data_IF_287185027807
#
_entry.id   IF_287185027807
#
_cell.length_a   1.000
_cell.length_b   1.000
_cell.length_c   1.000
_cell.angle_alpha   90.00
_cell.angle_beta   90.00
_cell.angle_gamma   90.00
#
_symmetry.space_group_name_H-M   'P 1'
#
loop_
_entity.id
_entity.type
_entity.pdbx_description
1 polymer ?
#
# COMPACT_ATOMS: atom_id res chain seq x y z
N UNK A 1 -2.94 6.00 -1.66
CA UNK A 1 -2.55 7.04 -0.30
C UNK A 1 -2.36 6.05 0.73
N UNK A 2 -1.51 6.67 1.85
CA UNK A 2 -1.11 5.77 3.11
C UNK A 2 -1.92 6.72 4.11
N UNK A 3 -2.50 6.02 5.36
CA UNK A 3 -2.78 6.59 6.19
C UNK A 3 -2.53 5.81 7.44
N UNK A 4 -1.83 6.98 8.05
CA UNK A 4 -0.91 6.64 9.75
C UNK A 4 -0.92 7.33 10.52
N UNK A 5 -1.09 6.69 11.78
CA UNK A 5 -1.25 7.02 13.54
C UNK A 5 0.28 7.50 13.64
N UNK A 6 -0.28 8.49 14.31
CA UNK A 6 0.98 9.43 15.70
C UNK A 6 0.93 8.76 17.23
N UNK A 7 -0.49 7.75 17.36
CA UNK A 7 -0.21 7.22 18.85
C UNK A 7 -0.76 5.81 18.98
N UNK A 8 0.53 5.23 19.82
CA UNK A 8 0.83 4.39 20.30
C UNK A 8 -0.73 2.99 20.52
N UNK A 9 -0.37 1.99 19.99
CA UNK A 9 -0.49 0.85 20.45
C UNK A 9 -2.12 0.60 21.19
N UNK A 10 -2.97 -0.11 20.88
CA UNK A 10 -4.56 -0.57 21.05
C UNK A 10 -5.02 -1.12 20.20
N UNK A 11 -6.50 -2.31 20.60
CA UNK A 11 -7.34 -3.13 20.02
C UNK A 11 -7.82 -2.48 19.46
N UNK A 12 -8.73 -3.36 18.60
CA UNK A 12 -10.18 -3.53 17.89
C UNK A 12 -11.18 -3.38 16.31
N UNK A 13 -10.86 -4.44 15.80
CA UNK A 13 -11.74 -5.25 15.68
C UNK A 13 -12.96 -4.83 14.73
N UNK A 14 -13.39 -5.40 13.74
CA UNK A 14 -14.66 -5.37 12.74
C UNK A 14 -13.98 -6.15 11.13
N UNK A 15 -14.39 -7.30 11.06
CA UNK A 15 -15.65 -8.19 10.93
C UNK A 15 -15.85 -8.45 9.70
N UNK A 16 -16.53 -9.95 9.08
CA UNK A 16 -17.00 -10.18 7.84
C UNK A 16 -16.45 -12.16 7.68
N UNK A 17 -16.52 -12.92 7.77
CA UNK A 17 -18.06 -13.75 7.68
C UNK A 17 -17.39 -14.30 6.48
N UNK A 18 -17.82 -15.66 6.30
CA UNK A 18 -18.13 -17.11 5.25
C UNK A 18 -16.99 -18.02 5.67
N UNK A 19 -17.47 -19.29 6.21
CA UNK A 19 -18.70 -19.89 5.48
C UNK A 19 -18.37 -21.35 5.22
N UNK A 20 -19.06 -22.35 6.25
CA UNK A 20 -19.31 -23.69 6.49
C UNK A 20 -18.20 -24.56 5.24
N UNK A 21 -18.00 -25.57 5.68
CA UNK A 21 -18.00 -27.10 5.05
C UNK A 21 -17.16 -27.99 6.11
N UNK A 22 -18.12 -28.76 6.56
CA UNK A 22 -17.89 -29.83 7.24
C UNK A 22 -17.54 -30.93 6.41
N UNK A 23 -16.90 -31.63 6.29
CA UNK A 23 -16.37 -33.15 5.49
C UNK A 23 -15.77 -34.20 5.71
N UNK A 24 -16.16 -35.04 6.24
CA UNK A 24 -15.87 -36.26 6.98
C UNK A 24 -15.42 -36.99 5.93
N UNK A 25 -14.53 -37.92 6.19
CA UNK A 25 -13.72 -39.22 5.16
C UNK A 25 -12.27 -38.91 4.60
N UNK A 26 -11.71 -39.16 4.91
CA UNK A 26 -10.51 -40.07 3.74
C UNK A 26 -9.70 -40.26 4.83
N UNK A 27 -9.69 -41.97 5.26
CA UNK A 27 -8.48 -42.48 5.47
C UNK A 27 -7.76 -43.09 4.37
N UNK A 28 -6.61 -43.34 4.42
CA UNK A 28 -5.55 -43.89 3.57
C UNK A 28 -4.71 -42.69 2.53
N UNK A 29 -3.99 -42.28 2.86
CA UNK A 29 -2.71 -41.88 1.67
C UNK A 29 -1.43 -41.57 2.56
N UNK A 30 -0.64 -42.18 3.34
CA UNK A 30 0.29 -42.07 4.34
C UNK A 30 1.51 -41.98 3.27
N UNK A 31 1.35 -41.96 1.78
CA UNK A 31 2.42 -41.12 0.84
C UNK A 31 2.31 -40.12 0.25
N UNK A 32 4.13 -39.64 0.74
CA UNK A 32 4.09 -38.41 0.15
C UNK A 32 4.76 -38.52 -1.19
N UNK A 33 3.91 -38.14 -2.08
CA UNK A 33 4.19 -37.66 -3.84
C UNK A 33 5.21 -36.28 -4.04
N UNK A 34 6.00 -36.54 -3.88
CA UNK A 34 7.07 -35.95 -4.41
C UNK A 34 7.90 -36.38 -5.30
N UNK A 35 7.48 -36.52 -6.87
CA UNK A 35 8.00 -35.71 -8.07
C UNK A 35 8.36 -35.16 -8.47
N UNK A 36 9.98 -34.42 -8.47
CA UNK A 36 10.36 -33.15 -8.96
C UNK A 36 10.33 -31.65 -9.03
N UNK A 37 10.96 -31.39 -7.67
CA UNK A 37 11.26 -30.09 -7.53
C UNK A 37 12.76 -29.98 -7.20
N UNK A 38 13.93 -29.56 -7.83
CA UNK A 38 15.06 -29.37 -7.06
C UNK A 38 14.90 -28.55 -6.19
N UNK A 39 15.02 -28.81 -4.76
CA UNK A 39 14.78 -27.48 -3.65
C UNK A 39 16.77 -27.28 -3.72
N UNK A 40 17.09 -25.82 -3.78
CA UNK A 40 18.73 -24.99 -3.59
C UNK A 40 18.47 -24.80 -1.95
N UNK A 41 19.15 -25.51 -1.43
CA UNK A 41 19.75 -24.90 -0.19
C UNK A 41 19.03 -25.55 1.16
N UNK A 42 19.59 -25.72 2.58
CA UNK A 42 19.81 -26.90 3.17
C UNK A 42 19.29 -27.01 4.43
N UNK A 43 18.86 -28.58 4.49
CA UNK A 43 18.39 -29.58 5.50
C UNK A 43 17.57 -28.90 6.55
N UNK A 44 16.42 -28.04 6.17
CA UNK A 44 15.33 -28.13 6.62
C UNK A 44 14.30 -29.36 7.01
N UNK A 45 14.48 -30.36 7.94
CA UNK A 45 13.63 -31.13 8.76
C UNK A 45 12.53 -30.82 8.83
N UNK A 46 11.84 -30.82 8.07
CA UNK A 46 10.46 -30.68 8.48
C UNK A 46 9.21 -31.39 8.39
N UNK A 47 8.83 -31.49 9.81
CA UNK A 47 7.79 -32.93 10.23
C UNK A 47 6.69 -32.53 8.80
N UNK A 48 6.20 -34.03 8.51
CA UNK A 48 5.28 -34.03 7.71
C UNK A 48 3.94 -33.36 7.99
N UNK A 49 3.30 -32.62 6.76
CA UNK A 49 1.74 -32.04 6.77
C UNK A 49 1.18 -32.29 8.13
N UNK A 50 0.80 -33.67 7.62
CA UNK A 50 0.18 -33.83 9.06
C UNK A 50 0.20 -33.68 10.46
N UNK A 51 1.04 -33.38 10.82
CA UNK A 51 1.67 -32.97 12.20
C UNK A 51 1.60 -31.56 12.22
N UNK A 52 1.47 -30.77 12.02
CA UNK A 52 1.49 -29.58 11.91
C UNK A 52 0.49 -28.60 11.52
N UNK A 53 -1.03 -29.60 10.56
CA UNK A 53 -1.93 -28.84 9.91
C UNK A 53 -2.98 -28.42 11.02
N UNK A 54 -3.12 -28.81 12.17
CA UNK A 54 -3.92 -28.48 13.25
C UNK A 54 -3.05 -27.58 14.18
N UNK A 55 -3.70 -26.47 15.25
CA UNK A 55 -3.12 -26.07 16.41
C UNK A 55 -3.06 -27.36 17.57
N UNK A 56 -4.06 -28.17 17.59
CA UNK A 56 -4.25 -29.34 18.26
C UNK A 56 -2.98 -30.60 18.58
N UNK A 57 -2.40 -30.12 16.74
CA UNK A 57 -0.88 -31.14 16.91
C UNK A 57 0.30 -30.81 17.48
N UNK A 58 0.12 -29.76 17.99
CA UNK A 58 1.54 -29.41 18.33
C UNK A 58 1.50 -29.59 20.21
N UNK A 59 0.67 -30.24 21.07
CA UNK A 59 0.17 -30.94 22.00
C UNK A 59 1.23 -32.40 21.73
N UNK A 60 0.97 -32.75 20.56
CA UNK A 60 1.34 -34.62 20.28
C UNK A 60 3.11 -34.56 20.21
N UNK A 61 3.68 -33.23 20.01
CA UNK A 61 5.63 -33.12 20.24
C UNK A 61 5.74 -33.27 21.49
N UNK A 62 6.83 -34.00 21.50
CA UNK A 62 7.54 -34.45 22.71
C UNK A 62 8.76 -33.71 22.97
N UNK A 63 9.19 -33.32 24.15
CA UNK A 63 10.44 -32.76 24.58
C UNK A 63 11.36 -33.69 25.69
N UNK A 64 12.70 -33.31 25.29
CA UNK A 64 13.41 -34.82 26.21
C UNK A 64 13.78 -33.61 27.40
N UNK A 65 13.49 -34.28 28.79
CA UNK A 65 13.74 -33.93 29.92
C UNK A 65 15.55 -33.86 30.06
N UNK A 66 15.64 -33.00 31.19
CA UNK A 66 17.47 -33.24 31.85
C UNK A 66 17.34 -34.94 32.27
N UNK A 67 16.37 -34.92 32.99
CA UNK A 67 15.78 -36.54 33.91
C UNK A 67 16.14 -37.68 32.02
N UNK A 68 15.88 -37.48 31.44
CA UNK A 68 15.57 -37.81 30.29
C UNK A 68 14.60 -38.90 29.04
N UNK A 69 13.70 -38.12 30.25
CA UNK A 69 12.24 -38.47 30.06
C UNK A 69 11.29 -37.85 29.17
N UNK A 70 10.53 -38.24 28.12
CA UNK A 70 9.95 -37.96 26.91
C UNK A 70 8.42 -36.79 27.94
N UNK A 71 8.47 -35.07 27.44
CA UNK A 71 7.31 -34.88 28.25
C UNK A 71 6.70 -34.30 27.17
N UNK A 72 4.93 -34.40 27.12
CA UNK A 72 4.43 -34.08 25.56
C UNK A 72 4.49 -32.35 25.76
N UNK A 73 4.55 -31.83 24.84
CA UNK A 73 4.41 -30.23 24.62
C UNK A 73 3.53 -29.62 25.60
N UNK A 74 1.81 -30.50 25.58
CA UNK A 74 0.53 -30.12 26.02
C UNK A 74 0.60 -29.65 27.45
N UNK A 75 1.37 -30.39 28.50
CA UNK A 75 1.42 -30.08 29.79
C UNK A 75 2.56 -28.80 30.16
N UNK A 76 3.13 -28.25 29.12
CA UNK A 76 4.10 -26.83 28.95
C UNK A 76 3.43 -25.69 28.13
N UNK A 77 2.88 -25.97 26.90
CA UNK A 77 2.24 -24.57 26.37
C UNK A 77 0.78 -25.15 26.49
N UNK A 78 0.03 -23.73 26.50
CA UNK A 78 -1.13 -23.02 25.96
C UNK A 78 -1.34 -22.76 24.94
N UNK A 79 -2.35 -23.48 24.04
CA UNK A 79 -2.71 -22.85 22.48
C UNK A 79 -3.97 -21.95 22.48
N UNK A 80 -4.22 -20.90 22.67
CA UNK A 80 -5.17 -19.51 22.31
C UNK A 80 -4.84 -19.04 21.11
N UNK A 81 -5.89 -19.59 19.94
CA UNK A 81 -6.01 -18.90 18.82
C UNK A 81 -6.68 -17.55 18.99
N UNK A 82 -5.53 -16.30 18.26
CA UNK A 82 -5.57 -14.90 18.35
C UNK A 82 -5.57 -14.31 17.06
N UNK A 83 -6.68 -13.36 16.37
CA UNK A 83 -6.56 -13.05 15.32
C UNK A 83 -5.49 -11.76 15.31
N UNK A 84 -4.42 -11.84 14.65
CA UNK A 84 -3.59 -10.20 14.65
C UNK A 84 -3.66 -10.12 12.98
N UNK A 85 -3.04 -8.78 12.68
CA UNK A 85 -2.91 -8.40 11.37
C UNK A 85 -1.57 -8.97 10.95
N UNK A 86 -1.57 -10.02 9.64
CA UNK A 86 -0.34 -10.97 9.35
C UNK A 86 1.11 -9.46 8.63
N UNK A 87 0.58 -8.22 8.40
CA UNK A 87 1.47 -7.46 8.37
C UNK A 87 1.13 -6.17 8.36
N UNK A 88 2.29 -5.42 9.48
CA UNK A 88 2.24 -4.25 9.78
C UNK A 88 2.70 -3.10 8.99
N UNK A 89 2.23 -2.69 7.92
CA UNK A 89 3.11 -1.46 7.27
C UNK A 89 3.35 -0.25 7.76
N UNK A 90 4.33 0.34 7.39
CA UNK A 90 4.86 1.83 8.32
C UNK A 90 5.02 2.17 6.81
N UNK A 91 4.72 3.93 7.02
CA UNK A 91 5.34 4.98 5.85
C UNK A 91 5.80 5.77 6.54
N UNK A 92 6.69 6.72 6.44
CA UNK A 92 7.78 7.63 7.05
C UNK A 92 7.42 7.19 8.63
N UNK A 93 7.46 6.10 9.23
CA UNK A 93 8.43 5.73 10.04
C UNK A 93 7.24 5.31 11.28
N UNK A 94 6.01 5.56 10.47
CA UNK A 94 4.14 5.92 11.29
C UNK A 94 3.66 4.39 10.82
N UNK A 95 3.30 3.67 11.67
CA UNK A 95 2.21 2.55 10.91
C UNK A 95 1.36 3.05 10.20
N UNK A 96 1.08 2.60 9.20
CA UNK A 96 -0.01 2.58 8.03
C UNK A 96 -0.68 2.07 7.30
N UNK A 97 -1.93 2.18 7.02
CA UNK A 97 -2.61 1.70 6.10
C UNK A 97 -2.74 1.84 4.59
N UNK A 98 -2.51 0.83 3.89
CA UNK A 98 -2.53 1.42 2.02
C UNK A 98 -3.93 1.13 1.55
N UNK A 99 -4.17 2.60 1.03
CA UNK A 99 -5.31 2.41 0.41
C UNK A 99 -5.35 2.89 -1.31
N UNK A 100 -5.56 1.82 -1.92
CA UNK A 100 -5.36 2.05 -3.49
C UNK A 100 -6.94 2.27 -4.08
N UNK A 101 -6.86 2.98 -5.01
CA UNK A 101 -7.95 3.59 -5.68
C UNK A 101 -7.79 3.90 -7.15
N UNK A 102 -9.00 3.91 -7.70
CA UNK A 102 -8.77 5.11 -9.51
C UNK A 102 -9.67 5.67 -9.61
N UNK A 103 -9.20 6.24 -9.95
CA UNK A 103 -10.78 7.68 -10.67
C UNK A 103 -12.15 7.15 -11.28
N UNK A 104 -13.21 7.56 -10.66
CA UNK A 104 -14.19 7.24 -11.66
C UNK A 104 -14.58 7.14 -13.34
N UNK A 105 -14.77 6.61 -13.84
CA UNK A 105 -15.28 6.71 -15.40
C UNK A 105 -15.79 8.30 -15.21
N UNK A 106 -15.29 9.02 -16.27
CA UNK A 106 -15.30 10.75 -16.84
C UNK A 106 -15.00 11.55 -15.53
N UNK A 107 -14.24 10.95 -14.41
CA UNK A 107 -13.08 11.75 -13.84
C UNK A 107 -11.89 11.88 -14.14
N UNK A 108 -11.20 12.91 -13.74
CA UNK A 108 -9.73 13.13 -13.69
C UNK A 108 -9.31 12.53 -12.68
N UNK A 109 -7.88 12.16 -12.39
CA UNK A 109 -7.10 11.72 -11.63
C UNK A 109 -7.27 12.78 -10.69
N UNK A 110 -6.82 14.16 -10.44
CA UNK A 110 -6.97 15.30 -9.57
C UNK A 110 -7.98 15.23 -8.92
N UNK A 111 -9.17 15.11 -9.41
CA UNK A 111 -10.94 15.17 -9.35
C UNK A 111 -10.92 14.31 -8.18
N UNK A 112 -9.88 12.86 -8.41
CA UNK A 112 -10.23 11.88 -7.95
C UNK A 112 -9.15 12.15 -6.44
N UNK A 113 -8.16 12.51 -6.40
CA UNK A 113 -7.02 13.18 -5.50
C UNK A 113 -7.95 13.91 -4.73
N UNK A 114 -8.43 15.35 -5.15
CA UNK A 114 -9.58 16.26 -3.99
C UNK A 114 -10.63 15.79 -3.56
N UNK A 115 -11.30 14.69 -4.15
CA UNK A 115 -12.11 13.91 -3.71
C UNK A 115 -11.90 13.07 -2.31
N UNK A 116 -10.60 12.67 -2.32
CA UNK A 116 -10.18 11.68 -0.96
C UNK A 116 -9.49 12.48 -0.05
N UNK A 117 -8.76 14.05 -0.11
CA UNK A 117 -8.68 14.75 0.37
C UNK A 117 -10.10 15.31 1.24
N UNK A 118 -10.94 15.52 0.77
CA UNK A 118 -12.33 15.49 1.64
C UNK A 118 -12.37 14.51 2.08
N UNK A 119 -12.95 13.66 1.83
CA UNK A 119 -13.09 12.59 2.74
C UNK A 119 -12.60 12.12 3.77
N UNK A 120 -11.08 12.23 3.67
CA UNK A 120 -10.02 12.01 4.47
C UNK A 120 -10.62 13.26 5.61
N UNK A 121 -10.81 14.62 5.13
CA UNK A 121 -10.81 15.38 6.57
C UNK A 121 -12.27 15.14 7.12
N UNK A 122 -13.11 14.39 6.54
CA UNK A 122 -14.52 14.36 7.11
C UNK A 122 -14.52 12.86 8.05
N UNK A 123 -13.96 12.08 7.99
CA UNK A 123 -14.00 10.51 7.84
C UNK A 123 -12.98 10.32 9.20
N UNK A 124 -11.17 11.27 9.18
CA UNK A 124 -10.36 10.90 9.77
C UNK A 124 -10.04 11.48 11.18
N UNK A 125 -10.57 10.95 12.34
CA UNK A 125 -9.89 11.19 14.10
C UNK A 125 -9.30 11.87 14.13
N UNK A 126 -9.18 13.05 15.36
CA UNK A 126 -7.39 13.54 15.31
C UNK A 126 -6.55 12.92 15.51
N UNK A 127 -5.43 12.83 14.93
CA UNK A 127 -4.27 12.39 15.50
C UNK A 127 -4.10 11.86 14.54
N UNK A 128 -4.64 11.54 13.29
CA UNK A 128 -4.01 10.73 12.14
C UNK A 128 -4.09 11.41 11.14
N UNK A 129 -2.87 10.96 10.22
CA UNK A 129 -2.57 11.80 9.28
C UNK A 129 -2.88 10.77 7.86
N UNK A 130 -2.67 11.49 6.36
CA UNK A 130 -2.81 10.92 5.80
C UNK A 130 -1.40 11.09 4.58
N UNK A 131 -0.75 10.29 3.77
CA UNK A 131 0.50 10.89 2.55
C UNK A 131 0.15 9.91 1.37
N UNK A 132 0.16 10.67 0.35
CA UNK A 132 0.11 10.49 -1.09
C UNK A 132 1.33 9.82 -1.56
N UNK A 133 1.65 8.68 -2.08
CA UNK A 133 2.94 8.05 -2.38
C UNK A 133 2.71 7.51 -4.36
N UNK A 134 4.01 7.45 -4.82
CA UNK A 134 3.37 6.70 -6.43
C UNK A 134 3.46 8.12 -7.22
N UNK A 135 2.43 7.81 -8.54
CA UNK A 135 1.85 8.58 -8.69
C UNK A 135 0.94 9.46 -8.49
N UNK A 136 0.25 9.41 -7.49
CA UNK A 136 -0.56 10.38 -6.65
C UNK A 136 0.66 11.72 -6.26
N UNK A 137 1.84 11.07 -5.85
CA UNK A 137 2.70 12.55 -5.35
C UNK A 137 3.06 13.18 -6.66
N UNK A 138 3.73 12.18 -7.32
CA UNK A 138 4.37 13.07 -8.69
C UNK A 138 3.23 14.08 -9.20
N UNK A 139 2.07 13.63 -9.42
CA UNK A 139 0.85 13.97 -10.27
C UNK A 139 0.70 15.78 -9.50
N UNK A 140 0.96 15.31 -8.01
CA UNK A 140 0.57 16.58 -7.27
C UNK A 140 1.98 17.35 -7.37
N UNK A 141 3.02 16.77 -6.83
CA UNK A 141 4.30 17.85 -7.27
C UNK A 141 4.23 18.13 -8.80
N UNK A 142 4.35 17.80 -9.83
CA UNK A 142 4.37 18.21 -10.91
C UNK A 142 3.22 19.17 -11.49
N UNK A 143 2.22 19.15 -11.19
CA UNK A 143 0.95 19.61 -11.40
C UNK A 143 1.16 20.88 -10.88
N UNK A 144 1.82 22.18 -10.35
CA UNK A 144 2.48 23.23 -9.95
C UNK A 144 3.52 23.75 -10.81
N UNK A 145 3.84 22.95 -11.39
CA UNK A 145 5.21 23.88 -12.25
C UNK A 145 4.75 24.36 -13.73
N UNK A 146 3.71 23.51 -13.91
CA UNK A 146 3.43 24.08 -15.52
C UNK A 146 3.01 25.36 -15.58
N UNK A 147 2.70 26.41 -15.01
CA UNK A 147 2.07 27.62 -15.06
C UNK A 147 3.75 28.43 -15.04
N UNK A 148 4.32 28.34 -13.83
CA UNK A 148 5.59 29.04 -14.08
C UNK A 148 6.77 28.75 -15.38
N UNK A 149 6.78 27.47 -16.10
CA UNK A 149 7.06 27.07 -17.25
C UNK A 149 6.91 28.04 -18.04
N UNK A 150 5.53 27.79 -18.08
CA UNK A 150 4.73 28.71 -19.24
C UNK A 150 5.55 30.45 -19.11
N UNK A 151 5.16 31.14 -18.18
CA UNK A 151 5.33 32.04 -17.90
C UNK A 151 6.94 32.29 -17.98
N UNK A 152 7.66 31.75 -18.01
CA UNK A 152 8.74 31.69 -18.21
C UNK A 152 9.57 31.69 -19.23
N UNK A 153 9.12 30.66 -19.87
CA UNK A 153 8.48 30.90 -21.60
C UNK A 153 8.38 32.06 -21.80
N UNK A 154 7.31 32.49 -21.74
CA UNK A 154 6.62 33.86 -22.05
C UNK A 154 8.15 35.04 -21.96
N UNK A 155 8.48 35.24 -21.10
CA UNK A 155 9.45 36.23 -20.86
C UNK A 155 10.23 36.01 -21.60
N UNK A 156 10.92 34.81 -22.26
CA UNK A 156 12.32 34.28 -23.17
C UNK A 156 11.91 34.65 -24.21
N UNK A 157 10.62 34.28 -24.57
CA UNK A 157 10.08 35.19 -26.14
C UNK A 157 9.82 36.15 -26.36
N UNK A 158 9.81 36.87 -25.07
CA UNK A 158 9.47 38.35 -25.30
C UNK A 158 10.70 38.93 -24.71
N UNK A 159 11.83 38.79 -24.78
CA UNK A 159 13.08 39.68 -24.53
C UNK A 159 14.06 38.99 -26.12
N UNK A 160 13.71 37.27 -26.80
CA UNK A 160 14.41 36.89 -27.87
C UNK A 160 13.74 37.92 -28.74
N UNK A 161 12.30 38.57 -28.98
CA UNK A 161 11.30 39.40 -29.73
C UNK A 161 11.72 40.61 -29.55
N UNK A 162 11.96 41.11 -28.65
CA UNK A 162 12.33 42.64 -28.14
C UNK A 162 13.94 42.62 -28.59
N UNK A 163 14.71 42.05 -28.40
CA UNK A 163 16.45 42.01 -28.92
C UNK A 163 16.25 42.18 -30.38
N UNK A 164 15.44 41.17 -31.12
CA UNK A 164 15.56 41.04 -32.79
C UNK A 164 14.64 41.89 -33.77
N UNK A 165 13.86 42.84 -32.76
CA UNK A 165 13.01 44.07 -33.42
C UNK A 165 13.79 45.39 -33.10
N UNK A 166 14.78 45.34 -31.76
CA UNK A 166 15.49 46.43 -31.18
C UNK A 166 14.29 47.39 -30.94
N UNK A 167 13.05 46.81 -30.52
CA UNK A 167 11.82 47.49 -30.26
C UNK A 167 11.03 46.75 -28.87
N UNK A 168 10.75 47.59 -27.69
CA UNK A 168 9.77 46.71 -26.74
C UNK A 168 8.11 46.49 -26.52
N UNK A 169 7.99 47.56 -27.88
CA UNK A 169 6.50 47.45 -28.40
C UNK A 169 6.25 46.63 -29.07
N UNK A 170 6.83 46.17 -30.08
CA UNK A 170 6.28 45.36 -31.12
C UNK A 170 6.11 43.74 -30.34
N UNK A 171 7.11 43.33 -29.90
CA UNK A 171 6.98 42.32 -29.03
C UNK A 171 5.61 42.08 -28.46
N UNK A 172 5.54 43.21 -27.44
CA UNK A 172 4.07 42.94 -26.53
C UNK A 172 2.70 43.29 -27.21
N UNK A 173 2.76 43.71 -28.59
CA UNK A 173 1.83 43.46 -29.58
C UNK A 173 1.38 42.10 -30.13
N UNK A 174 2.46 41.28 -30.41
CA UNK A 174 2.31 39.99 -30.64
C UNK A 174 2.16 39.24 -29.25
N UNK A 175 2.27 39.31 -28.03
CA UNK A 175 2.05 38.54 -26.96
C UNK A 175 0.57 38.95 -26.49
N UNK A 176 0.01 39.74 -27.03
CA UNK A 176 -1.64 39.83 -26.94
C UNK A 176 -2.18 39.02 -27.72
N UNK A 177 -1.16 38.51 -28.32
CA UNK A 177 -2.52 37.05 -29.21
C UNK A 177 -2.27 35.89 -28.04
N UNK A 178 -1.38 35.32 -27.77
CA UNK A 178 -1.51 34.53 -26.79
C UNK A 178 -2.01 34.42 -25.53
N UNK A 179 -3.12 35.37 -25.25
CA UNK A 179 -4.28 35.06 -24.16
C UNK A 179 -5.33 34.45 -25.05
N UNK A 180 -5.18 35.17 -26.44
CA UNK A 180 -6.55 34.33 -27.13
C UNK A 180 -6.66 33.25 -27.31
N UNK A 181 -4.93 32.90 -27.89
CA UNK A 181 -5.26 31.57 -28.27
C UNK A 181 -4.80 30.47 -26.95
N UNK A 182 -4.85 30.98 -25.73
CA UNK A 182 -5.61 29.80 -24.61
C UNK A 182 -6.46 30.15 -24.38
N UNK A 183 -7.58 30.64 -24.91
CA UNK A 183 -8.87 30.82 -24.68
C UNK A 183 -9.33 30.36 -25.97
N UNK A 184 -8.40 29.67 -26.91
CA UNK A 184 -9.45 28.34 -28.11
C UNK A 184 -8.96 27.07 -27.88
N UNK A 185 -8.08 27.25 -26.54
CA UNK A 185 -7.06 25.95 -26.41
C UNK A 185 -7.84 25.36 -24.98
N UNK A 186 -8.04 25.69 -24.33
CA UNK A 186 -9.60 25.59 -23.10
C UNK A 186 -10.91 25.10 -23.60
#
# INVERSE_FOLDING_TARGET
MKMGDERVGGAGEAGGVGGDKADEGDKENNQCPMPHAPCPMPYALCPMPKFRSNPKDIGKLYVRSQKNQMIPLSNLVTVTPTVAAQTINHYNLFRSIEINGAAAPGSSSGDAIKAMEQVAKEVLPAGYGYEWSGTALEEIDSGGLAPLIFGLGIIFVFLVLAAQYENYVDPFIILLSVPLAIFGAL
#
